data_IF_943535828390
#
_entry.id   IF_943535828390
#
_cell.length_a   1.000
_cell.length_b   1.000
_cell.length_c   1.000
_cell.angle_alpha   90.00
_cell.angle_beta   90.00
_cell.angle_gamma   90.00
#
_symmetry.space_group_name_H-M   'P 1'
#
loop_
_entity.id
_entity.type
_entity.pdbx_description
1 polymer ?
#
# COMPACT_ATOMS: atom_id res chain seq x y z
N UNK A 1 -22.84 -7.64 0.69
CA UNK A 1 -22.10 -6.45 0.90
C UNK A 1 -20.91 -6.76 0.42
N UNK A 2 -20.28 -6.27 -0.80
CA UNK A 2 -19.41 -5.75 -1.45
C UNK A 2 -17.88 -6.19 -0.39
N UNK A 3 -16.95 -7.52 -0.40
CA UNK A 3 -16.29 -7.86 0.31
C UNK A 3 -14.93 -6.84 -0.10
N UNK A 4 -13.99 -6.19 0.67
CA UNK A 4 -12.87 -5.72 0.75
C UNK A 4 -11.92 -6.61 0.38
N UNK A 5 -11.51 -6.79 -1.33
CA UNK A 5 -10.02 -7.27 -1.62
C UNK A 5 -8.65 -7.08 -1.65
N UNK A 6 -8.66 -5.78 -1.42
CA UNK A 6 -7.31 -5.24 -2.05
C UNK A 6 -7.39 -4.14 -0.96
N UNK A 7 -6.49 -3.58 -1.35
CA UNK A 7 -5.82 -2.18 -0.84
C UNK A 7 -3.97 -1.85 -1.58
N UNK A 8 -4.26 -0.53 -2.14
CA UNK A 8 -3.31 0.08 -2.84
C UNK A 8 -2.76 0.95 -1.85
N UNK A 9 -1.63 1.28 -1.68
CA UNK A 9 -0.84 1.64 -0.37
C UNK A 9 0.32 2.16 -1.26
N UNK A 10 0.85 3.33 -0.69
CA UNK A 10 2.72 4.28 -0.69
C UNK A 10 3.26 4.20 0.62
N UNK A 11 4.42 3.53 0.86
CA UNK A 11 4.95 3.74 1.92
C UNK A 11 5.70 5.18 2.55
N UNK A 12 5.44 6.05 1.57
CA UNK A 12 5.97 7.79 1.98
C UNK A 12 4.45 8.72 1.64
N UNK A 13 3.06 7.62 1.85
CA UNK A 13 1.71 8.53 2.29
C UNK A 13 1.59 7.67 3.69
N UNK A 14 1.16 9.06 4.05
CA UNK A 14 0.51 8.86 5.86
C UNK A 14 -0.86 8.40 6.43
N UNK A 15 -0.98 8.64 5.08
CA UNK A 15 -3.08 7.91 4.77
C UNK A 15 -3.17 6.64 4.51
N UNK A 16 -1.74 6.53 3.79
CA UNK A 16 -1.68 4.41 3.63
C UNK A 16 -1.31 4.23 4.68
N UNK A 17 -0.37 4.96 5.77
CA UNK A 17 -0.04 3.48 6.61
C UNK A 17 -1.30 3.87 8.12
N UNK A 18 -1.67 5.36 8.03
CA UNK A 18 -3.43 5.15 8.68
C UNK A 18 -4.57 3.85 8.51
N UNK A 19 -4.23 3.86 7.34
CA UNK A 19 -5.43 2.65 6.41
C UNK A 19 -4.83 1.20 7.15
N UNK A 20 -3.28 1.07 6.75
CA UNK A 20 -2.50 0.03 7.47
C UNK A 20 -3.52 -0.96 8.97
N UNK A 21 -2.91 0.31 9.62
CA UNK A 21 -3.22 0.34 11.52
C UNK A 21 -4.59 -0.03 11.01
N UNK A 22 -5.63 0.60 10.73
CA UNK A 22 -6.68 0.41 10.51
C UNK A 22 -7.19 -0.91 10.02
N UNK A 23 -6.92 -1.51 9.10
CA UNK A 23 -7.01 -2.67 8.71
C UNK A 23 -6.17 -3.75 9.76
N UNK A 24 -5.35 -3.35 10.32
CA UNK A 24 -4.70 -4.24 11.51
C UNK A 24 -5.60 -4.46 12.61
N UNK A 25 -6.16 -3.70 12.96
CA UNK A 25 -7.13 -4.21 13.90
C UNK A 25 -8.36 -5.66 13.20
N UNK A 26 -8.31 -5.62 12.47
CA UNK A 26 -9.27 -6.69 11.52
C UNK A 26 -8.95 -7.69 11.78
N UNK A 27 -9.85 -9.18 11.92
CA UNK A 27 -8.86 -10.06 11.45
C UNK A 27 -8.92 -11.08 10.47
N UNK A 28 -9.64 -10.45 9.79
CA UNK A 28 -9.82 -10.33 8.46
C UNK A 28 -8.75 -9.71 7.10
N UNK A 29 -7.79 -9.23 8.32
CA UNK A 29 -7.07 -8.54 7.47
C UNK A 29 -6.12 -9.30 6.22
N UNK A 30 -5.84 -10.65 6.29
CA UNK A 30 -5.23 -11.51 5.70
C UNK A 30 -5.71 -12.11 4.55
N UNK A 31 -7.02 -11.60 4.61
CA UNK A 31 -7.65 -11.77 3.10
C UNK A 31 -7.90 -10.87 2.27
N UNK A 32 -7.13 -9.28 2.88
CA UNK A 32 -7.01 -8.25 1.99
C UNK A 32 -5.43 -8.06 0.97
N UNK A 33 -5.39 -8.49 0.10
CA UNK A 33 -4.13 -8.19 -0.85
C UNK A 33 -3.66 -6.46 -0.85
N UNK A 34 -2.71 -6.65 -0.33
CA UNK A 34 -1.54 -5.34 -0.16
C UNK A 34 -0.98 -5.14 -1.64
N UNK A 35 -1.09 -4.04 -2.43
CA UNK A 35 -0.81 -3.68 -3.95
C UNK A 35 0.28 -2.42 -3.82
N UNK A 36 1.21 -1.87 -4.45
CA UNK A 36 1.87 -1.07 -4.43
C UNK A 36 1.46 0.09 -5.59
N UNK A 37 1.09 0.96 -5.12
CA UNK A 37 0.94 2.59 -5.79
C UNK A 37 1.65 3.83 -5.49
N UNK A 38 2.38 3.94 -6.24
CA UNK A 38 3.29 5.41 -6.10
C UNK A 38 2.16 6.55 -6.33
N UNK A 39 2.21 7.05 -5.10
CA UNK A 39 1.51 8.49 -4.70
C UNK A 39 1.73 9.88 -5.76
N UNK A 40 3.13 10.08 -6.01
CA UNK A 40 3.92 11.14 -6.56
C UNK A 40 3.26 11.21 -8.30
N UNK A 41 2.60 10.25 -8.85
CA UNK A 41 2.45 10.32 -10.01
C UNK A 41 1.53 11.27 -10.65
N UNK A 42 2.37 12.04 -11.66
CA UNK A 42 1.80 13.10 -12.30
C UNK A 42 1.12 12.38 -13.32
N UNK A 43 -0.24 13.20 -14.35
CA UNK A 43 0.09 13.00 -15.89
C UNK A 43 0.41 12.46 -16.76
N UNK A 44 1.38 13.33 -16.72
CA UNK A 44 2.44 13.06 -17.43
C UNK A 44 3.75 11.95 -17.23
N UNK A 45 3.86 11.16 -16.00
CA UNK A 45 4.88 10.46 -15.90
C UNK A 45 4.08 8.84 -15.45
N UNK A 46 3.68 8.27 -16.20
CA UNK A 46 2.45 6.91 -16.68
C UNK A 46 3.38 5.52 -16.03
N UNK A 47 4.98 5.46 -16.06
CA UNK A 47 5.79 5.16 -15.05
C UNK A 47 6.14 5.25 -13.66
N UNK A 48 6.25 4.68 -12.99
CA UNK A 48 6.88 5.24 -11.29
C UNK A 48 8.22 5.28 -11.75
N UNK A 49 8.97 4.40 -12.12
CA UNK A 49 10.23 4.66 -12.85
C UNK A 49 10.86 5.40 -13.77
N UNK A 50 10.21 6.17 -14.30
CA UNK A 50 10.47 6.74 -15.23
C UNK A 50 11.06 7.88 -15.05
N UNK A 51 11.82 8.62 -13.66
CA UNK A 51 12.03 9.84 -13.23
C UNK A 51 13.16 10.08 -13.06
N UNK A 52 14.09 11.18 -12.73
CA UNK A 52 15.05 11.97 -12.67
C UNK A 52 15.95 11.26 -10.84
N UNK A 53 14.70 11.14 -10.20
CA UNK A 53 15.46 11.34 -9.02
C UNK A 53 15.12 10.20 -8.55
N UNK A 54 15.84 9.41 -7.59
CA UNK A 54 15.67 8.33 -6.72
C UNK A 54 14.67 8.57 -5.95
N UNK A 55 13.60 7.23 -5.38
CA UNK A 55 13.11 7.22 -4.44
C UNK A 55 13.02 6.27 -3.89
N UNK A 56 13.06 6.52 -2.21
CA UNK A 56 13.20 5.23 -1.09
C UNK A 56 12.04 4.79 -1.19
N UNK A 57 10.57 5.64 -1.60
CA UNK A 57 9.43 4.92 -1.64
C UNK A 57 9.10 3.42 -2.83
N UNK A 58 9.72 4.22 -3.71
CA UNK A 58 9.63 2.97 -4.82
C UNK A 58 10.51 2.42 -4.31
N UNK A 59 11.87 1.95 -4.11
CA UNK A 59 12.59 0.87 -3.47
C UNK A 59 12.11 0.26 -2.72
N UNK A 60 10.89 0.56 -1.69
CA UNK A 60 10.59 -0.30 -0.19
C UNK A 60 9.36 -0.88 -1.32
N UNK A 61 8.46 -0.65 -2.49
CA UNK A 61 7.27 -1.09 -2.61
C UNK A 61 8.17 -2.27 -3.83
N UNK A 62 9.57 -2.07 -4.42
CA UNK A 62 10.08 -2.95 -4.93
C UNK A 62 10.23 -4.02 -4.39
N UNK A 63 11.16 -4.24 -2.88
CA UNK A 63 11.25 -4.77 -2.05
C UNK A 63 9.84 -5.50 -1.30
N UNK A 64 8.80 -4.99 -1.64
CA UNK A 64 7.41 -5.29 -0.80
C UNK A 64 6.90 -6.57 -2.09
N UNK A 65 7.16 -6.36 -3.26
CA UNK A 65 7.12 -7.26 -4.54
C UNK A 65 7.47 -8.70 -4.15
N UNK A 66 8.93 -8.74 -3.91
CA UNK A 66 10.08 -10.05 -3.26
C UNK A 66 9.27 -10.45 -1.90
N UNK A 67 9.03 -9.80 -1.40
CA UNK A 67 8.39 -9.95 -0.20
C UNK A 67 7.37 -11.06 -0.51
N UNK A 68 6.21 -10.48 -1.12
CA UNK A 68 4.88 -10.71 -1.84
C UNK A 68 5.28 -12.16 -2.53
N UNK A 69 6.70 -12.63 -3.43
CA UNK A 69 6.91 -13.70 -4.35
C UNK A 69 7.30 -14.54 -2.90
N UNK A 70 7.76 -14.06 -1.59
CA UNK A 70 8.53 -15.09 -0.68
C UNK A 70 7.24 -15.36 0.11
N UNK A 71 5.89 -15.01 0.04
CA UNK A 71 4.63 -15.25 0.71
C UNK A 71 4.14 -14.48 1.10
N UNK A 72 2.76 -14.70 1.72
CA UNK A 72 1.80 -13.53 2.82
C UNK A 72 2.30 -12.75 4.00
N UNK A 73 2.70 -14.02 4.83
CA UNK A 73 3.25 -13.54 6.04
C UNK A 73 4.48 -12.80 5.80
N UNK A 74 5.67 -12.81 4.99
CA UNK A 74 6.85 -11.87 4.87
C UNK A 74 6.66 -11.04 4.08
N UNK A 75 5.39 -11.17 3.27
CA UNK A 75 4.68 -9.37 2.48
C UNK A 75 3.88 -8.61 3.55
N UNK A 76 3.39 -9.15 4.71
CA UNK A 76 2.48 -8.06 5.68
C UNK A 76 3.50 -7.72 6.81
N UNK A 77 4.50 -9.11 7.20
CA UNK A 77 5.57 -8.80 8.04
C UNK A 77 7.04 -7.25 7.34
N UNK A 78 6.56 -7.53 6.04
CA UNK A 78 7.46 -6.28 5.40
C UNK A 78 6.32 -4.96 5.44
N UNK A 79 5.47 -5.03 5.02
CA UNK A 79 4.67 -3.75 4.94
C UNK A 79 4.51 -3.04 6.40
N UNK A 80 4.49 -4.17 7.59
CA UNK A 80 4.48 -3.32 8.78
C UNK A 80 5.97 -3.18 9.48
N UNK A 81 7.10 -3.65 8.80
CA UNK A 81 8.22 -3.39 9.29
C UNK A 81 8.37 -1.75 8.44
N UNK A 82 8.53 -1.39 7.43
CA UNK A 82 8.64 -0.62 6.37
C UNK A 82 8.03 0.76 6.91
N UNK A 83 6.72 0.42 7.05
CA UNK A 83 5.37 1.82 7.87
C UNK A 83 6.12 2.37 8.94
N UNK A 84 6.58 0.99 10.04
CA UNK A 84 7.01 1.37 11.24
C UNK A 84 8.62 2.19 11.02
N UNK A 85 9.23 1.65 10.32
CA UNK A 85 10.79 2.23 9.79
C UNK A 85 10.76 3.89 9.39
N UNK A 86 9.27 4.38 8.57
CA UNK A 86 8.65 5.33 8.22
C UNK A 86 8.33 6.50 8.68
N UNK A 87 7.41 5.93 9.96
CA UNK A 87 6.28 7.05 10.59
C UNK A 87 6.64 6.41 11.90
N UNK A 88 7.19 5.62 12.80
CA UNK A 88 7.12 5.34 13.95
C UNK A 88 9.34 5.54 14.53
N UNK A 89 9.50 4.74 13.68
CA UNK A 89 11.19 5.21 14.24
C UNK A 89 11.75 6.67 13.83
N UNK A 90 11.14 6.62 12.65
CA UNK A 90 11.83 7.78 11.81
C UNK A 90 13.43 7.46 11.40
N UNK A 91 13.00 6.23 10.98
CA UNK A 91 14.59 5.70 10.47
C UNK A 91 15.09 6.47 9.10
N UNK A 92 16.90 6.45 9.16
CA UNK A 92 17.25 7.26 7.40
C UNK A 92 17.22 6.11 6.47
N UNK A 93 16.15 6.43 5.31
CA UNK A 93 16.11 5.97 4.50
C UNK A 93 16.49 6.49 2.98
N UNK A 94 17.18 7.64 3.54
CA UNK A 94 18.22 8.42 2.45
C UNK A 94 19.09 6.98 1.84
N UNK A 95 19.63 6.43 2.06
CA UNK A 95 20.01 5.05 1.56
C UNK A 95 19.96 3.96 1.36
N UNK A 96 20.18 3.58 0.36
CA UNK A 96 20.18 2.23 -0.08
C UNK A 96 20.26 1.06 1.00
N UNK A 97 21.20 1.07 1.99
CA UNK A 97 21.29 0.16 3.22
C UNK A 97 20.56 0.25 3.97
N UNK A 98 19.24 1.32 4.61
CA UNK A 98 18.39 1.77 4.85
C UNK A 98 17.19 1.10 4.83
N UNK A 99 16.81 0.73 3.03
CA UNK A 99 15.99 0.09 2.73
C UNK A 99 16.14 -1.82 2.70
N UNK A 100 17.55 -2.09 2.48
CA UNK A 100 17.75 -3.52 2.75
C UNK A 100 17.53 -3.92 4.23
N UNK A 101 17.69 -3.01 5.59
CA UNK A 101 17.77 -3.73 6.52
C UNK A 101 16.55 -3.99 6.69
N UNK A 102 15.50 -3.28 6.43
CA UNK A 102 13.59 -3.51 6.63
C UNK A 102 13.77 -5.09 6.05
N UNK A 103 14.30 -5.01 4.55
CA UNK A 103 14.17 -6.29 4.15
C UNK A 103 14.70 -7.37 4.98
N UNK A 104 16.11 -7.06 5.23
CA UNK A 104 16.55 -7.92 6.06
C UNK A 104 16.10 -8.41 7.43
N UNK A 105 15.17 -7.57 8.04
CA UNK A 105 14.80 -7.82 9.34
C UNK A 105 13.10 -8.95 9.25
N UNK A 106 13.28 -8.79 8.09
CA UNK A 106 11.78 -10.09 7.56
C UNK A 106 12.71 -11.28 7.07
N UNK A 107 13.45 -11.22 6.97
CA UNK A 107 14.59 -12.44 5.69
C UNK A 107 14.44 -12.53 4.22
N UNK A 108 14.26 -11.00 3.91
CA UNK A 108 14.29 -11.69 2.38
C UNK A 108 15.82 -11.93 1.91
N UNK A 109 15.52 -12.35 0.55
CA UNK A 109 17.19 -12.82 0.16
C UNK A 109 17.32 -11.36 -0.67
N UNK A 110 18.34 -10.73 0.34
CA UNK A 110 18.85 -9.33 -0.63
C UNK A 110 19.73 -9.74 -1.42
N UNK A 111 20.59 -10.53 -1.81
CA UNK A 111 21.28 -10.99 -2.68
C UNK A 111 20.82 -11.27 -3.66
N UNK A 112 19.21 -11.91 -3.99
CA UNK A 112 18.74 -12.10 -5.10
C UNK A 112 17.97 -11.01 -5.52
N UNK A 113 17.35 -10.06 -4.33
CA UNK A 113 17.17 -8.48 -4.82
C UNK A 113 18.12 -7.77 -5.99
N UNK A 114 18.87 -7.64 -5.39
CA UNK A 114 20.76 -6.78 -5.84
C UNK A 114 20.86 -7.64 -7.43
N UNK A 115 20.74 -8.80 -7.73
CA UNK A 115 20.87 -9.53 -8.91
C UNK A 115 19.87 -8.99 -9.73
N UNK A 116 18.52 -9.13 -9.42
CA UNK A 116 17.29 -9.01 -9.98
C UNK A 116 16.49 -7.40 -10.01
N UNK A 117 17.20 -6.40 -9.36
CA UNK A 117 16.22 -5.35 -8.91
C UNK A 117 14.88 -4.77 -10.01
N UNK A 118 15.52 -4.98 -11.62
CA UNK A 118 15.25 -4.10 -12.07
C UNK A 118 13.43 -5.45 -12.43
N UNK A 119 13.69 -6.60 -12.66
CA UNK A 119 12.00 -7.64 -12.39
C UNK A 119 11.16 -6.95 -10.98
N UNK A 120 11.73 -6.51 -10.10
CA UNK A 120 10.56 -6.10 -8.80
C UNK A 120 10.46 -4.58 -9.26
N UNK A 121 11.20 -3.70 -9.88
CA UNK A 121 10.37 -2.42 -10.58
C UNK A 121 9.76 -2.90 -11.45
N UNK A 122 9.63 -3.54 -12.13
CA UNK A 122 8.30 -3.87 -13.37
C UNK A 122 7.48 -4.24 -13.00
N UNK A 123 7.53 -5.31 -11.89
CA UNK A 123 6.55 -5.52 -10.92
C UNK A 123 5.70 -4.56 -10.26
N UNK A 124 6.35 -4.17 -9.85
CA UNK A 124 5.30 -2.03 -9.82
C UNK A 124 5.36 -1.39 -10.47
N UNK A 125 5.80 -1.43 -11.40
CA UNK A 125 5.23 -1.11 -12.28
C UNK A 125 4.19 -1.62 -13.20
N UNK A 126 3.87 -2.53 -13.27
CA UNK A 126 2.56 -3.29 -13.81
C UNK A 126 1.63 -3.10 -13.15
N UNK A 127 1.82 -3.13 -11.52
CA UNK A 127 0.42 -3.02 -10.53
C UNK A 127 -0.01 -1.91 -10.83
N UNK A 128 0.49 -0.85 -10.92
CA UNK A 128 0.53 0.66 -11.25
C UNK A 128 0.07 1.16 -12.57
N UNK A 129 0.05 0.52 -13.92
CA UNK A 129 -0.81 0.73 -14.56
C UNK A 129 -1.91 -0.54 -14.52
N UNK A 130 -2.20 -1.12 -14.17
CA UNK A 130 -3.24 -2.25 -13.87
C UNK A 130 -4.15 -1.18 -12.90
N UNK A 131 -3.76 -0.44 -12.08
CA UNK A 131 -4.49 0.05 -11.21
C UNK A 131 -4.98 1.18 -11.83
N UNK A 132 -4.53 1.97 -12.99
CA UNK A 132 -4.92 2.94 -13.27
C UNK A 132 -6.04 3.09 -14.38
N UNK A 133 -5.65 1.71 -15.15
CA UNK A 133 -5.97 2.42 -16.52
C UNK A 133 -7.35 0.82 -16.08
N UNK A 134 -7.36 -0.24 -15.39
CA UNK A 134 -8.24 -0.66 -15.42
C UNK A 134 -9.51 -0.68 -14.08
N UNK A 135 -8.45 -0.11 -12.86
CA UNK A 135 -9.46 0.32 -11.37
C UNK A 135 -9.46 1.85 -11.30
N UNK A 136 -9.37 2.79 -12.66
CA UNK A 136 -9.88 4.26 -11.99
C UNK A 136 -8.36 4.43 -10.52
N UNK A 137 -7.46 3.82 -10.22
CA UNK A 137 -6.98 4.22 -9.10
C UNK A 137 -6.03 5.43 -9.45
N UNK A 138 -6.18 6.83 -8.71
CA UNK A 138 -5.67 7.90 -9.36
C UNK A 138 -5.32 8.05 -7.87
N UNK A 139 -5.11 7.57 -6.68
CA UNK A 139 -4.15 8.56 -5.28
C UNK A 139 -4.93 7.00 -4.65
N UNK A 140 -3.65 6.94 -3.17
CA UNK A 140 -3.39 6.14 -1.86
C UNK A 140 -3.73 7.01 -1.09
N UNK A 141 -4.34 6.30 -0.08
CA UNK A 141 -4.57 4.69 0.33
C UNK A 141 -6.23 4.23 -0.81
N UNK A 142 -6.17 3.52 -1.21
CA UNK A 142 -7.40 3.12 -1.94
C UNK A 142 -7.76 1.48 -1.95
N UNK A 143 -9.03 1.49 -1.47
CA UNK A 143 -9.86 0.27 -1.47
C UNK A 143 -10.51 -0.31 -2.29
N UNK A 144 -9.94 -1.99 -2.77
CA UNK A 144 -10.32 -2.23 -3.79
C UNK A 144 -11.65 -3.41 -3.51
N UNK A 145 -13.19 -3.66 -3.81
CA UNK A 145 -13.85 -4.05 -3.41
C UNK A 145 -14.30 -5.43 -4.59
N UNK A 146 -14.46 -6.63 -4.04
CA UNK A 146 -14.99 -7.85 -4.87
C UNK A 146 -15.88 -7.75 -6.03
N UNK A 147 -16.34 -6.31 -6.31
CA UNK A 147 -17.32 -5.71 -7.50
C UNK A 147 -16.55 -4.97 -8.38
N UNK A 148 -15.10 -5.18 -8.00
CA UNK A 148 -14.25 -4.04 -8.78
C UNK A 148 -14.39 -2.16 -8.74
N UNK A 149 -15.25 -1.93 -7.29
CA UNK A 149 -15.17 -0.55 -6.97
C UNK A 149 -14.25 -0.17 -5.82
N UNK A 150 -13.72 0.89 -6.58
CA UNK A 150 -12.62 1.50 -5.47
C UNK A 150 -12.96 2.76 -4.68
N UNK A 151 -12.68 2.79 -3.62
CA UNK A 151 -13.04 3.96 -2.60
C UNK A 151 -11.08 4.54 -2.31
N UNK A 152 -11.11 5.99 -2.25
CA UNK A 152 -10.19 6.11 -1.63
C UNK A 152 -10.61 7.28 -0.48
N UNK A 153 -9.71 6.35 0.42
CA UNK A 153 -10.03 6.84 2.04
C UNK A 153 -9.04 7.82 2.20
N UNK A 154 -9.14 9.04 2.84
CA UNK A 154 -8.98 9.73 4.05
C UNK A 154 -9.07 9.18 5.53
N UNK A 155 -8.59 9.04 6.32
CA UNK A 155 -8.34 9.00 8.10
C UNK A 155 -7.75 9.86 8.43
N UNK A 156 -8.34 11.24 8.95
CA UNK A 156 -8.04 12.48 9.88
C UNK A 156 -7.26 11.92 10.79
N UNK A 157 -8.18 10.73 11.59
CA UNK A 157 -7.31 10.08 12.81
C UNK A 157 -7.34 8.62 12.94
N UNK A 158 -6.47 7.64 13.61
CA UNK A 158 -6.23 6.71 13.80
C UNK A 158 -7.63 6.22 14.19
N UNK A 159 -7.77 4.88 14.10
CA UNK A 159 -8.99 4.10 14.55
C UNK A 159 -8.50 3.15 15.94
N UNK A 160 -9.00 3.30 17.04
CA UNK A 160 -8.70 3.14 18.10
C UNK A 160 -8.92 1.56 18.29
N UNK A 161 -9.75 0.44 17.91
CA UNK A 161 -10.16 -0.59 18.39
C UNK A 161 -10.40 -1.64 17.03
N UNK A 162 -10.74 -2.70 17.09
CA UNK A 162 -11.66 -3.67 16.27
C UNK A 162 -13.12 -3.10 16.00
N UNK A 163 -13.66 -3.03 16.72
CA UNK A 163 -15.55 -2.75 16.79
C UNK A 163 -15.54 -1.36 15.92
N UNK A 164 -14.82 -0.21 15.94
CA UNK A 164 -15.06 0.97 15.34
C UNK A 164 -14.48 0.75 14.14
N UNK A 165 -13.48 -0.16 13.54
CA UNK A 165 -12.30 -0.70 12.24
C UNK A 165 -14.22 -1.92 12.04
N UNK A 166 -14.35 -2.23 12.33
CA UNK A 166 -15.27 -2.94 11.45
C UNK A 166 -16.41 -2.52 11.39
N UNK A 167 -17.11 -1.12 12.43
CA UNK A 167 -17.86 -0.04 11.66
C UNK A 167 -17.51 0.37 10.81
N UNK A 168 -16.20 0.94 10.64
CA UNK A 168 -15.68 1.81 9.66
C UNK A 168 -15.86 0.93 8.01
N UNK A 169 -15.47 -0.28 8.12
CA UNK A 169 -15.19 -0.71 6.95
C UNK A 169 -16.72 -1.72 6.59
N UNK A 170 -17.73 -1.95 7.26
CA UNK A 170 -19.27 -1.79 7.15
C UNK A 170 -19.91 -0.83 6.47
N UNK A 171 -19.42 0.27 6.79
CA UNK A 171 -19.94 1.93 6.32
C UNK A 171 -19.46 2.26 5.16
N UNK A 172 -18.00 1.93 4.21
CA UNK A 172 -17.40 2.15 3.71
C UNK A 172 -17.93 0.91 2.40
N UNK A 173 -18.37 -0.50 2.63
CA UNK A 173 -18.63 -1.40 1.80
C UNK A 173 -20.08 -0.99 0.95
N UNK A 174 -20.77 -0.03 2.78
CA UNK A 174 -22.03 0.19 2.12
C UNK A 174 -22.00 1.63 1.13
N UNK A 175 -20.98 2.65 1.52
CA UNK A 175 -21.10 3.80 0.84
C UNK A 175 -20.35 2.94 -0.91
N UNK A 176 -19.76 2.14 -1.03
CA UNK A 176 -19.35 1.84 -2.20
C UNK A 176 -20.30 1.65 -2.99
N UNK A 177 -21.37 0.77 -2.71
CA UNK A 177 -22.57 0.55 -3.19
C UNK A 177 -23.21 1.56 -3.77
N UNK A 178 -22.94 2.60 -3.33
CA UNK A 178 -24.11 3.58 -3.82
C UNK A 178 -23.36 4.71 -4.67
N UNK A 179 -23.83 5.11 -5.64
CA UNK A 179 -23.72 6.14 -6.83
C UNK A 179 -23.31 7.26 -6.25
N UNK A 180 -22.15 7.18 -4.73
CA UNK A 180 -21.69 9.42 -4.35
C UNK A 180 -20.42 8.92 -5.02
N UNK A 181 -20.28 10.26 -5.39
CA UNK A 181 -18.94 10.44 -5.78
C UNK A 181 -17.71 10.64 -4.35
N UNK A 182 -18.28 11.35 -3.85
CA UNK A 182 -17.68 11.85 -2.32
C UNK A 182 -18.48 12.15 -0.99
N UNK A 183 -17.82 11.70 0.28
CA UNK A 183 -18.34 11.82 1.11
C UNK A 183 -17.11 12.59 2.36
N UNK A 184 -17.84 13.58 2.79
CA UNK A 184 -16.33 13.83 3.96
C UNK A 184 -17.31 14.34 5.41
N UNK A 185 -17.11 13.99 6.65
CA UNK A 185 -17.19 14.29 7.39
C UNK A 185 -16.31 15.33 8.14
N UNK A 186 -17.03 16.59 8.46
CA UNK A 186 -16.45 16.96 9.45
C UNK A 186 -15.47 16.48 10.82
N UNK A 187 -14.05 16.91 11.58
CA UNK A 187 -13.82 16.44 12.62
C UNK A 187 -13.99 17.23 13.61
#
# INVERSE_FOLDING_TARGET
MPELTAVYLDFQDRGSYRVWRWLSLLPERHTVEVRPFWSSVTRDEPNPWERTSPSWSLELLALAEMARESGRERHEGFVDAAFAAVYDSGADLSGFQGWLEIGAEVGLDLDEYTKDSDRWRAEVGLWHSEARDDLDVTRVPSLVFDDDRVLFVKLDHEVEDEAAARRLLADLADLAAQPVGEVRRPG
#
